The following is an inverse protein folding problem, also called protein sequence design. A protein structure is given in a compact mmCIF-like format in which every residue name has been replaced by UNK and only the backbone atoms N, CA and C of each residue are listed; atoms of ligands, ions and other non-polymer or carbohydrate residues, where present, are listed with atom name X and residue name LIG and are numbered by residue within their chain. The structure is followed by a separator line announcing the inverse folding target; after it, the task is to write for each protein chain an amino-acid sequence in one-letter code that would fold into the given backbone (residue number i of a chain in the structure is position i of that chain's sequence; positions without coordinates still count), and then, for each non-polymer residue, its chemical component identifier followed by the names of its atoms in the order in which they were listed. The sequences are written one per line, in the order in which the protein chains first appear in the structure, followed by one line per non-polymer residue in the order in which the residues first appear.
data_IF_064650980937
#
_entry.id   IF_064650980937
#
_cell.length_a   1.000
_cell.length_b   1.000
_cell.length_c   1.000
_cell.angle_alpha   90.00
_cell.angle_beta   90.00
_cell.angle_gamma   90.00
#
_symmetry.space_group_name_H-M   'P 1'
#
loop_
_entity.id
_entity.type
_entity.pdbx_description
1 polymer ?
#
# COMPACT_ATOMS: atom_id res chain seq x y z
N UNK A 1 17.78 -12.56 -9.23
CA UNK A 1 15.95 -11.84 -9.10
C UNK A 1 15.83 -11.90 -7.42
N UNK A 2 14.68 -10.92 -7.00
CA UNK A 2 14.46 -10.83 -5.54
C UNK A 2 13.14 -11.07 -5.81
N UNK A 3 12.30 -11.37 -4.91
CA UNK A 3 11.05 -11.84 -4.52
C UNK A 3 10.56 -10.90 -3.76
N UNK A 4 9.63 -10.39 -4.10
CA UNK A 4 8.81 -9.28 -3.14
C UNK A 4 7.55 -9.58 -2.91
N UNK A 5 7.14 -9.51 -1.54
CA UNK A 5 5.66 -9.74 -0.87
C UNK A 5 4.84 -8.71 -0.36
N UNK A 6 4.19 -8.25 -1.08
CA UNK A 6 3.97 -6.48 -0.43
C UNK A 6 2.52 -6.51 0.03
N UNK A 7 2.08 -6.03 1.05
CA UNK A 7 1.31 -5.89 1.76
C UNK A 7 0.46 -4.05 1.56
N UNK A 8 -0.22 -4.43 1.32
CA UNK A 8 -1.70 -2.66 1.59
C UNK A 8 -1.67 -3.22 3.83
N UNK A 9 -1.78 -1.72 4.50
CA UNK A 9 -1.50 -2.38 5.91
C UNK A 9 -2.98 -3.04 5.73
N UNK A 10 -2.94 -2.91 7.70
CA UNK A 10 -4.95 -3.38 7.48
C UNK A 10 -5.53 -2.52 7.97
N UNK A 11 -6.77 -2.61 8.47
CA UNK A 11 -7.55 -1.47 8.25
C UNK A 11 -7.07 -0.39 9.77
N UNK A 12 -6.98 0.76 9.05
CA UNK A 12 -6.51 1.88 9.92
C UNK A 12 -7.74 2.69 10.48
N UNK A 13 -7.82 3.22 11.42
CA UNK A 13 -8.97 4.07 12.61
C UNK A 13 -9.40 5.00 11.46
N UNK A 14 -8.75 5.38 10.33
CA UNK A 14 -9.08 6.82 9.71
C UNK A 14 -9.53 5.85 8.25
N UNK A 15 -9.70 4.32 7.70
CA UNK A 15 -10.21 3.83 6.98
C UNK A 15 -11.54 3.68 7.61
N UNK A 16 -11.65 2.84 8.82
CA UNK A 16 -13.17 3.32 9.17
C UNK A 16 -13.89 3.78 9.68
N UNK A 17 -13.61 5.04 9.94
CA UNK A 17 -13.98 6.61 9.88
C UNK A 17 -14.29 7.01 8.35
N UNK A 18 -13.97 7.00 6.89
CA UNK A 18 -13.88 6.93 5.95
C UNK A 18 -12.68 8.73 6.30
N UNK A 19 -12.21 8.29 6.42
CA UNK A 19 -10.91 9.73 6.43
C UNK A 19 -9.78 9.54 5.52
N UNK A 20 -9.48 10.51 4.91
CA UNK A 20 -8.36 10.33 4.10
C UNK A 20 -6.87 10.64 5.34
N UNK A 21 -5.92 9.21 4.60
CA UNK A 21 -5.42 9.48 6.43
C UNK A 21 -3.43 10.37 5.47
N UNK A 22 -3.67 9.88 4.80
CA UNK A 22 -2.23 10.59 3.85
C UNK A 22 -0.94 10.34 4.45
N UNK A 23 -0.11 11.33 5.03
CA UNK A 23 0.91 11.40 6.40
C UNK A 23 0.36 11.25 7.78
N UNK A 24 -0.37 11.56 7.77
CA UNK A 24 -1.47 11.25 9.02
C UNK A 24 -1.31 10.33 9.49
N UNK A 25 -0.38 10.13 11.36
CA UNK A 25 -0.43 8.84 11.91
C UNK A 25 -1.55 7.95 12.31
N UNK A 26 -2.28 7.59 11.89
CA UNK A 26 -3.72 6.97 12.06
C UNK A 26 -2.84 4.98 12.46
N UNK A 27 -3.64 4.86 13.81
CA UNK A 27 -2.87 3.29 13.58
C UNK A 27 -4.39 2.80 13.49
N UNK A 28 -3.95 1.09 13.40
CA UNK A 28 -5.09 -0.20 13.05
C UNK A 28 -6.19 0.23 14.03
N UNK A 29 -7.29 0.06 13.58
CA UNK A 29 -8.59 -0.74 14.30
C UNK A 29 -8.58 -1.63 14.41
N UNK A 30 -9.72 -1.90 15.51
CA UNK A 30 -9.35 -3.80 15.80
C UNK A 30 -9.97 -5.03 14.58
N UNK A 31 -10.34 -4.71 13.34
CA UNK A 31 -10.29 -5.24 12.29
C UNK A 31 -8.88 -5.17 11.62
N UNK A 32 -8.53 -4.35 11.95
CA UNK A 32 -6.66 -4.51 11.27
C UNK A 32 -5.71 -4.78 12.22
N UNK A 33 -5.75 -4.96 13.00
CA UNK A 33 -5.17 -6.04 14.15
C UNK A 33 -5.49 -7.51 13.88
N UNK A 34 -6.74 -7.66 13.58
CA UNK A 34 -7.14 -9.37 13.40
C UNK A 34 -6.29 -9.20 11.94
N UNK A 35 -6.66 -8.34 10.85
CA UNK A 35 -6.14 -8.72 9.90
C UNK A 35 -4.31 -8.91 9.66
N UNK A 36 -3.83 -7.64 10.45
CA UNK A 36 -2.47 -8.04 10.82
C UNK A 36 -1.46 -9.71 10.83
N UNK A 37 -2.48 -10.24 11.85
CA UNK A 37 -2.13 -11.63 12.52
C UNK A 37 -2.80 -12.66 11.78
N UNK A 38 -3.79 -12.49 10.39
CA UNK A 38 -4.18 -13.05 9.60
C UNK A 38 -2.89 -13.24 8.21
N UNK A 39 -2.04 -12.16 8.36
CA UNK A 39 -1.32 -11.42 7.42
C UNK A 39 -0.22 -12.39 7.69
N UNK A 40 0.30 -12.58 8.93
CA UNK A 40 1.53 -13.24 9.24
C UNK A 40 1.08 -14.73 9.13
N UNK A 41 0.28 -15.49 9.59
CA UNK A 41 -0.03 -16.42 9.50
C UNK A 41 0.02 -16.88 8.00
N UNK A 42 -0.22 -16.24 6.79
CA UNK A 42 -0.52 -16.62 5.73
C UNK A 42 1.15 -16.29 5.11
N UNK A 43 1.71 -15.59 5.55
CA UNK A 43 3.24 -15.42 5.17
C UNK A 43 3.76 -16.46 5.77
N UNK A 44 4.12 -16.65 7.39
CA UNK A 44 4.92 -17.62 7.89
C UNK A 44 4.63 -18.93 7.21
N UNK A 45 3.07 -19.18 6.86
CA UNK A 45 3.11 -20.61 6.17
C UNK A 45 4.03 -21.04 4.65
N UNK A 46 3.74 -20.11 4.32
CA UNK A 46 3.69 -19.76 2.92
C UNK A 46 5.02 -19.39 2.02
N UNK A 47 5.80 -18.70 2.90
CA UNK A 47 6.75 -17.88 2.08
C UNK A 47 7.99 -17.90 3.40
N UNK A 48 9.19 -18.28 2.63
CA UNK A 48 10.46 -17.83 3.58
C UNK A 48 10.86 -16.88 3.21
N UNK A 49 11.10 -15.95 4.05
CA UNK A 49 10.78 -14.06 4.26
C UNK A 49 12.71 -13.88 4.93
N UNK A 50 13.45 -13.21 3.97
CA UNK A 50 14.48 -13.01 4.58
C UNK A 50 14.70 -11.52 4.87
N UNK A 51 14.20 -10.52 4.78
CA UNK A 51 13.74 -9.33 5.02
C UNK A 51 12.47 -8.67 5.23
N UNK A 52 12.14 -7.80 5.93
CA UNK A 52 11.34 -7.01 6.28
C UNK A 52 11.12 -5.15 6.47
N UNK A 53 10.79 -4.86 5.27
CA UNK A 53 10.63 -3.49 5.06
C UNK A 53 9.06 -2.42 5.23
N UNK A 54 9.45 -1.73 5.97
CA UNK A 54 7.82 -1.06 6.37
C UNK A 54 7.68 0.08 5.92
N UNK A 55 6.93 1.27 5.56
CA UNK A 55 6.28 2.42 5.71
C UNK A 55 6.41 2.50 7.17
N UNK A 56 7.18 3.61 7.69
CA UNK A 56 6.91 4.03 9.66
C UNK A 56 6.06 4.44 9.64
N UNK A 57 4.96 4.80 8.76
CA UNK A 57 3.58 4.97 9.72
C UNK A 57 3.30 3.74 10.23
N UNK A 58 2.24 4.45 11.27
CA UNK A 58 2.03 2.77 12.32
C UNK A 58 1.23 2.06 11.96
N UNK A 59 0.28 2.36 10.75
CA UNK A 59 -0.89 1.35 10.12
C UNK A 59 -0.17 0.21 9.41
N UNK A 60 1.04 0.98 8.62
CA UNK A 60 1.66 0.00 8.29
C UNK A 60 2.67 -1.13 8.68
N UNK A 61 3.14 -0.28 9.52
CA UNK A 61 4.54 -0.90 11.00
C UNK A 61 4.07 -1.75 11.69
N UNK A 62 2.59 -1.80 12.28
CA UNK A 62 1.49 -2.45 12.90
C UNK A 62 1.20 -3.82 12.05
N UNK A 63 1.03 -3.38 10.90
CA UNK A 63 0.44 -4.63 9.99
C UNK A 63 2.24 -5.66 10.18
N UNK A 64 3.48 -4.91 10.04
CA UNK A 64 4.35 -6.19 10.09
C UNK A 64 4.62 -6.79 11.33
N UNK A 65 4.46 -6.11 12.79
CA UNK A 65 4.85 -6.68 13.73
C UNK A 65 4.56 -8.16 13.85
N UNK A 66 3.43 -8.98 13.57
CA UNK A 66 3.35 -10.43 14.33
C UNK A 66 4.18 -10.74 13.17
N UNK A 67 4.36 -10.56 11.67
CA UNK A 67 5.17 -11.36 10.97
C UNK A 67 6.68 -11.44 11.44
N UNK A 68 7.05 -10.01 12.25
CA UNK A 68 8.70 -9.75 12.08
C UNK A 68 9.05 -10.64 13.79
N UNK A 69 7.62 -10.60 14.32
CA UNK A 69 8.05 -11.11 16.19
C UNK A 69 7.96 -12.82 16.05
N UNK A 70 7.10 -13.34 15.14
CA UNK A 70 7.40 -14.64 14.55
C UNK A 70 8.41 -15.45 13.54
N UNK A 71 9.09 -14.75 12.85
CA UNK A 71 10.28 -14.97 12.07
C UNK A 71 11.60 -14.69 12.51
N UNK A 72 11.72 -13.46 14.06
CA UNK A 72 12.68 -12.93 14.87
C UNK A 72 13.47 -11.80 13.92
N UNK A 73 12.49 -11.34 12.85
CA UNK A 73 13.19 -10.27 12.25
C UNK A 73 13.37 -8.93 12.44
N UNK A 74 13.78 -8.35 12.09
CA UNK A 74 13.73 -6.54 12.47
C UNK A 74 12.87 -6.08 11.16
N UNK A 75 12.42 -4.49 11.37
CA UNK A 75 11.65 -4.13 10.73
C UNK A 75 12.69 -3.01 10.33
N UNK A 76 12.82 -3.14 8.88
CA UNK A 76 13.15 -1.54 8.13
C UNK A 76 12.15 -0.44 8.00
N UNK A 77 12.32 0.49 8.42
CA UNK A 77 10.87 1.56 8.31
C UNK A 77 11.90 2.56 7.30
N UNK A 78 10.79 3.05 6.24
CA UNK A 78 11.18 3.54 5.01
C UNK A 78 10.05 4.67 4.65
N UNK A 79 10.78 6.09 4.79
CA UNK A 79 9.58 7.19 4.96
C UNK A 79 9.39 7.11 3.28
N UNK A 80 10.00 6.57 2.37
CA UNK A 80 9.42 6.20 1.10
C UNK A 80 8.93 5.65 0.96
N UNK A 81 8.16 4.58 1.63
CA UNK A 81 7.27 3.71 1.48
C UNK A 81 5.76 4.05 2.14
N UNK A 82 6.05 5.31 2.47
CA UNK A 82 4.13 6.74 2.94
C UNK A 82 3.83 6.21 1.85
N UNK A 83 2.04 6.22 2.28
CA UNK A 83 1.58 6.81 1.31
C UNK A 83 1.46 8.19 0.96
N UNK A 84 0.64 8.05 -0.22
CA UNK A 84 0.07 9.94 -0.54
C UNK A 84 0.26 10.91 0.29
N UNK A 85 1.16 11.52 0.20
CA UNK A 85 1.04 12.92 0.50
C UNK A 85 -0.04 13.65 0.84
N UNK A 86 -1.11 13.45 1.45
CA UNK A 86 -2.68 14.26 0.68
C UNK A 86 -2.38 15.80 1.70
N UNK A 87 -1.70 16.06 1.59
CA UNK A 87 -1.81 17.95 1.83
C UNK A 87 -2.83 18.09 2.51
N UNK A 88 -3.95 18.97 2.19
CA UNK A 88 -4.89 19.65 2.81
C UNK A 88 -5.78 18.97 3.42
N UNK A 89 -6.07 17.90 2.15
CA UNK A 89 -6.86 16.37 2.21
C UNK A 89 -6.88 15.72 3.54
N UNK A 90 -5.66 15.35 4.75
CA UNK A 90 -5.16 14.67 5.87
C UNK A 90 -6.08 15.02 6.78
N UNK A 91 -6.68 14.07 7.18
CA UNK A 91 -7.78 13.44 8.34
C UNK A 91 -9.02 14.02 7.91
N UNK A 92 -9.21 15.22 6.97
CA UNK A 92 -10.51 15.24 6.61
C UNK A 92 -11.25 13.81 5.64
N UNK A 93 -13.12 13.61 5.96
CA UNK A 93 -13.78 12.83 5.21
C UNK A 93 -13.62 13.00 3.35
N UNK A 94 -13.82 12.35 2.83
CA UNK A 94 -14.04 12.58 1.06
C UNK A 94 -15.24 13.72 1.07
N UNK A 95 -16.56 13.62 2.01
CA UNK A 95 -17.58 14.65 1.83
C UNK A 95 -17.23 15.99 2.17
N UNK A 96 -15.94 16.36 3.45
CA UNK A 96 -15.40 17.64 3.75
C UNK A 96 -14.45 18.07 2.16
N UNK A 97 -13.59 17.09 1.77
CA UNK A 97 -12.89 16.97 0.67
C UNK A 97 -13.42 17.43 -0.34
N UNK A 98 -14.72 16.83 -1.17
CA UNK A 98 -15.89 17.35 -1.76
C UNK A 98 -16.28 19.08 -1.62
N UNK A 99 -16.54 19.05 -0.75
CA UNK A 99 -16.84 20.49 -0.20
C UNK A 99 -16.01 21.69 -0.13
N UNK A 100 -14.87 21.30 0.58
CA UNK A 100 -13.85 22.14 0.46
C UNK A 100 -12.99 22.65 -0.69
N UNK A 101 -12.48 21.23 -1.34
CA UNK A 101 -11.74 20.99 -2.79
C UNK A 101 -12.12 20.81 -4.06
N UNK A 102 -13.52 21.32 -4.65
CA UNK A 102 -13.93 20.21 -5.23
C UNK A 102 -13.89 20.14 -6.56
N UNK A 103 -12.63 20.98 -7.23
CA UNK A 103 -12.53 20.67 -8.70
C UNK A 103 -11.00 19.42 -8.44
N UNK A 104 -10.10 19.63 -7.37
CA UNK A 104 -8.83 18.56 -7.42
C UNK A 104 -9.26 17.18 -6.84
N UNK A 105 -10.82 17.31 -6.32
CA UNK A 105 -11.67 15.78 -5.73
C UNK A 105 -11.91 15.34 -6.89
N UNK A 106 -12.22 16.10 -7.81
CA UNK A 106 -13.35 15.90 -9.12
C UNK A 106 -12.24 15.49 -9.78
N UNK A 107 -11.33 15.37 -10.16
CA UNK A 107 -9.79 14.92 -10.96
C UNK A 107 -9.30 13.87 -9.96
N UNK A 108 -9.25 13.55 -8.70
CA UNK A 108 -9.26 12.40 -8.08
C UNK A 108 -10.29 11.10 -8.56
N UNK A 109 -11.50 11.85 -8.54
CA UNK A 109 -12.49 10.90 -9.02
C UNK A 109 -12.64 10.31 -10.46
N UNK A 110 -12.57 11.14 -11.57
CA UNK A 110 -12.68 10.76 -12.50
C UNK A 110 -11.47 10.79 -13.52
N UNK A 111 -10.56 11.16 -13.17
CA UNK A 111 -9.27 11.29 -13.49
C UNK A 111 -8.01 11.19 -12.77
N UNK A 112 -7.95 9.77 -12.12
CA UNK A 112 -7.05 9.69 -10.94
C UNK A 112 -5.22 9.16 -11.22
N UNK A 113 -5.19 9.56 -12.86
CA UNK A 113 -4.00 9.24 -13.09
C UNK A 113 -3.28 10.77 -13.48
N UNK A 114 -3.99 11.70 -13.25
CA UNK A 114 -3.72 12.81 -13.80
C UNK A 114 -3.70 13.96 -12.25
N UNK A 115 -4.31 13.37 -10.70
CA UNK A 115 -4.65 13.95 -9.85
C UNK A 115 -3.19 14.25 -9.20
N UNK A 116 -3.76 15.49 -8.25
CA UNK A 116 -3.06 15.56 -7.30
C UNK A 116 -3.67 15.82 -5.91
N UNK A 117 -3.20 15.62 -4.71
CA UNK A 117 -4.02 16.01 -3.57
C UNK A 117 -3.69 17.79 -3.33
N UNK A 118 -4.81 18.53 -2.94
CA UNK A 118 -4.40 20.12 -2.70
C UNK A 118 -3.35 20.01 -1.80
N UNK A 119 -1.99 20.95 -2.14
CA UNK A 119 -0.86 21.26 -1.04
C UNK A 119 0.06 19.80 -1.33
N UNK A 120 -0.48 18.39 -1.98
CA UNK A 120 0.37 17.22 -1.41
C UNK A 120 0.55 16.99 -2.89
N UNK A 121 1.10 15.83 -2.72
CA UNK A 121 1.39 14.78 -3.76
C UNK A 121 0.76 14.77 -4.85
N UNK A 122 1.12 14.57 -6.39
CA UNK A 122 0.68 13.79 -7.51
C UNK A 122 0.51 11.81 -7.44
N UNK A 123 -0.31 11.88 -8.42
CA UNK A 123 -0.62 10.09 -8.20
C UNK A 123 1.11 9.57 -8.96
N UNK A 124 1.29 10.51 -10.08
CA UNK A 124 2.45 10.33 -10.62
C UNK A 124 3.92 10.42 -9.97
N UNK A 125 4.07 11.26 -8.85
CA UNK A 125 5.15 11.42 -8.01
C UNK A 125 5.09 10.35 -7.55
N UNK A 126 4.02 9.50 -6.76
CA UNK A 126 3.78 8.15 -5.97
C UNK A 126 4.36 6.80 -7.03
N UNK A 127 3.81 7.16 -8.19
CA UNK A 127 4.01 5.92 -9.06
C UNK A 127 6.14 5.81 -9.30
N UNK A 128 6.35 7.30 -9.66
CA UNK A 128 7.62 7.07 -9.36
C UNK A 128 8.74 6.72 -8.05
N UNK A 129 8.31 7.01 -7.05
CA UNK A 129 8.68 7.33 -5.55
C UNK A 129 8.80 5.50 -5.06
N UNK A 130 7.73 5.06 -5.61
CA UNK A 130 7.61 4.06 -4.83
C UNK A 130 8.33 2.52 -5.55
N UNK A 131 8.53 2.89 -6.91
CA UNK A 131 9.59 1.83 -8.15
C UNK A 131 11.31 2.19 -7.65
N UNK A 132 10.96 3.18 -7.36
CA UNK A 132 12.90 3.90 -7.28
C UNK A 132 13.09 2.96 -5.52
N UNK A 133 12.18 3.16 -4.26
CA UNK A 133 12.41 2.53 -3.39
C UNK A 133 12.27 1.31 -3.65
N UNK A 134 11.90 0.18 -4.33
CA UNK A 134 11.55 -1.02 -4.73
C UNK A 134 13.47 -1.46 -5.40
N UNK A 135 13.23 -0.92 -5.77
CA UNK A 135 14.87 -0.87 -7.16
C UNK A 135 15.94 -0.55 -6.14
N UNK A 136 16.07 -0.03 -5.16
CA UNK A 136 17.02 0.42 -3.66
C UNK A 136 16.68 -1.13 -2.65
N UNK A 137 15.45 -0.98 -2.80
CA UNK A 137 15.89 -2.56 -1.48
C UNK A 137 16.15 -3.45 -2.12
N UNK A 138 15.57 -4.17 -3.36
CA UNK A 138 16.10 -5.21 -5.10
C UNK A 138 17.59 -5.02 -4.68
N UNK A 139 18.46 -4.18 -4.57
CA UNK A 139 19.62 -4.13 -4.49
C UNK A 139 20.41 -4.39 -3.53
N UNK A 140 20.10 -4.00 -2.67
CA UNK A 140 20.48 -4.20 -1.07
C UNK A 140 19.92 -5.92 -0.36
N UNK A 141 19.03 -6.69 -1.22
CA UNK A 141 18.50 -8.12 -1.06
C UNK A 141 18.41 -8.96 -2.46
N UNK A 142 19.29 -8.79 -3.39
CA UNK A 142 19.99 -9.86 -3.84
C UNK A 142 19.26 -11.57 -4.08
N UNK A 143 18.96 -12.09 -4.31
CA UNK A 143 18.47 -13.16 -4.37
C UNK A 143 17.29 -13.70 -3.20
N UNK A 144 17.08 -12.65 -2.24
CA UNK A 144 16.22 -12.57 -1.61
C UNK A 144 14.49 -12.70 -1.88
N UNK A 145 13.75 -13.44 -0.97
CA UNK A 145 12.71 -13.09 -0.40
C UNK A 145 12.34 -11.65 0.35
N UNK A 146 11.71 -10.45 0.25
CA UNK A 146 11.64 -9.23 0.94
C UNK A 146 10.29 -9.14 1.21
N UNK A 147 9.56 -9.20 2.61
CA UNK A 147 8.42 -8.58 3.14
C UNK A 147 8.51 -7.28 3.01
N UNK A 148 7.17 -6.29 2.43
CA UNK A 148 7.02 -4.87 2.30
C UNK A 148 5.60 -4.45 2.79
N UNK A 149 5.88 -4.19 3.73
CA UNK A 149 4.00 -3.03 4.00
C UNK A 149 4.27 -1.84 3.71
N UNK A 150 3.07 -1.31 3.18
CA UNK A 150 2.82 -0.09 2.16
C UNK A 150 1.90 0.24 2.42
N UNK A 151 1.28 1.00 1.08
CA UNK A 151 -0.42 1.94 1.38
C UNK A 151 -1.27 1.61 -0.07
N UNK A 152 -2.39 1.80 -0.05
CA UNK A 152 -3.24 1.94 -1.00
C UNK A 152 -2.29 2.63 -2.41
N UNK A 153 -2.30 3.40 -2.85
CA UNK A 153 -1.58 4.04 -3.77
C UNK A 153 -0.35 3.61 -4.23
N UNK A 154 0.60 3.64 -3.22
CA UNK A 154 1.95 2.72 -3.81
C UNK A 154 1.62 1.27 -4.07
N UNK A 155 1.44 0.03 -3.11
CA UNK A 155 0.81 -1.07 -4.34
C UNK A 155 -0.18 -1.27 -5.36
N UNK A 156 -1.02 0.41 -5.60
CA UNK A 156 -1.87 0.10 -7.06
C UNK A 156 -0.56 0.65 -8.05
N UNK A 157 0.39 1.59 -8.10
CA UNK A 157 1.65 1.98 -8.52
C UNK A 157 2.31 0.30 -9.40
N UNK A 158 2.78 -0.49 -8.10
CA UNK A 158 3.54 -1.34 -8.04
C UNK A 158 2.61 -2.38 -9.39
N UNK A 159 1.70 -2.44 -8.76
CA UNK A 159 0.48 -3.19 -10.21
C UNK A 159 0.40 -2.59 -11.45
N UNK A 160 0.11 -1.68 -11.46
CA UNK A 160 0.09 -0.89 -12.68
C UNK A 160 1.83 -0.79 -13.51
N UNK A 161 2.74 -0.75 -12.44
CA UNK A 161 3.92 -0.77 -13.19
C UNK A 161 4.59 -2.35 -13.63
N UNK A 162 3.85 -3.27 -12.78
CA UNK A 162 4.21 -4.39 -13.21
C UNK A 162 3.53 -4.99 -14.34
N UNK A 163 2.71 -4.71 -14.40
CA UNK A 163 1.92 -5.06 -15.68
C UNK A 163 2.12 -4.18 -16.82
N UNK A 164 3.02 -3.28 -17.16
CA UNK A 164 3.23 -2.26 -18.01
C UNK A 164 2.63 -1.08 -18.25
N UNK A 165 1.94 -0.84 -17.22
CA UNK A 165 1.02 0.31 -17.41
C UNK A 165 2.09 1.28 -17.29
N UNK A 166 1.83 2.25 -17.71
CA UNK A 166 2.16 4.04 -17.04
C UNK A 166 1.27 4.45 -16.45
N UNK A 167 1.80 5.67 -15.24
CA UNK A 167 1.15 6.29 -14.12
C UNK A 167 -0.16 6.79 -15.06
N UNK A 168 -0.29 6.90 -16.72
CA UNK A 168 -1.53 7.72 -17.15
C UNK A 168 -2.84 6.38 -16.95
N UNK A 169 -2.35 5.06 -16.64
CA UNK A 169 -2.95 4.77 -17.03
C UNK A 169 -3.93 3.79 -15.79
N UNK A 170 -3.83 4.43 -15.23
CA UNK A 170 -3.98 4.59 -13.49
C UNK A 170 -5.18 3.92 -13.41
N UNK A 171 -6.11 4.85 -13.89
CA UNK A 171 -7.53 4.05 -13.82
C UNK A 171 -8.03 2.57 -14.17
N UNK A 172 -6.79 1.72 -15.31
CA UNK A 172 -6.91 0.74 -15.39
C UNK A 172 -7.16 -0.66 -13.56
N UNK A 173 -6.22 -0.12 -12.99
CA UNK A 173 -5.86 -0.60 -11.86
C UNK A 173 -6.91 -0.81 -10.35
N UNK A 174 -7.70 -1.17 -10.21
CA UNK A 174 -8.20 -1.16 -9.26
C UNK A 174 -7.49 -0.89 -6.98
N UNK A 175 -8.00 -0.25 -6.41
CA UNK A 175 -7.04 -0.51 -5.42
C UNK A 175 -7.51 -1.79 -4.53
N UNK A 176 -6.33 -2.08 -4.15
CA UNK A 176 -6.64 -3.15 -3.56
C UNK A 176 -7.54 -2.77 -2.17
N UNK A 177 -7.61 -4.61 -1.35
CA UNK A 177 -8.40 -4.47 -0.03
C UNK A 177 -7.46 -4.17 0.86
N UNK A 178 -7.58 -3.96 2.06
CA UNK A 178 -6.61 -4.03 3.41
C UNK A 178 -6.33 -4.97 3.48
N UNK A 179 -5.13 -5.41 4.14
CA UNK A 179 -4.63 -6.59 4.74
C UNK A 179 -4.23 -7.53 3.09
N UNK A 180 -4.87 -6.59 1.89
CA UNK A 180 -4.17 -7.62 0.66
C UNK A 180 -3.14 -7.95 0.42
N UNK A 181 -2.32 -8.84 -0.48
CA UNK A 181 -0.83 -9.34 -0.46
C UNK A 181 -0.44 -9.11 -1.34
N UNK A 182 0.26 -8.94 -2.70
CA UNK A 182 0.66 -8.76 -3.59
C UNK A 182 1.92 -9.55 -3.90
N UNK A 183 2.57 -10.31 -4.70
CA UNK A 183 3.72 -11.00 -4.98
C UNK A 183 4.23 -10.77 -6.68
N UNK A 184 5.31 -9.86 -6.55
CA UNK A 184 6.39 -9.65 -7.55
C UNK A 184 7.40 -10.45 -7.60
N UNK A 185 8.03 -10.34 -8.67
CA UNK A 185 9.73 -10.47 -8.88
C UNK A 185 10.28 -9.47 -9.19
N UNK A 186 11.45 -9.66 -9.27
CA UNK A 186 11.91 -8.16 -9.74
C UNK A 186 13.55 -8.71 -10.33
N UNK A 187 13.71 -8.77 -11.27
CA UNK A 187 15.00 -8.62 -12.07
C UNK A 187 15.20 -7.31 -12.84
N UNK A 188 16.77 -7.13 -13.76
CA UNK A 188 17.24 -6.82 -14.55
C UNK A 188 16.66 -5.33 -14.30
N UNK A 189 16.13 -4.70 -13.53
CA UNK A 189 15.44 -3.42 -13.28
C UNK A 189 13.41 -3.63 -14.17
N UNK A 190 13.37 -5.16 -13.87
CA UNK A 190 11.80 -5.41 -14.32
C UNK A 190 11.43 -5.50 -12.90
N UNK A 191 9.90 -5.18 -13.01
CA UNK A 191 9.23 -5.89 -11.54
C UNK A 191 7.94 -6.71 -12.56
N UNK A 192 7.71 -8.04 -12.27
CA UNK A 192 7.17 -8.96 -12.45
C UNK A 192 5.84 -9.29 -11.71
N UNK A 193 4.86 -9.42 -12.23
CA UNK A 193 3.18 -9.90 -11.16
C UNK A 193 3.51 -11.36 -11.20
N UNK A 194 3.34 -12.17 -10.36
CA UNK A 194 3.23 -13.14 -9.48
C UNK A 194 1.71 -13.51 -9.25
N UNK A 195 1.45 -13.05 -8.24
CA UNK A 195 -0.26 -12.75 -7.65
C UNK A 195 -0.23 -11.68 -7.45
N UNK A 196 -1.41 -11.70 -7.73
CA UNK A 196 -2.33 -9.99 -7.58
C UNK A 196 -3.52 -10.49 -6.34
N UNK A 197 -3.16 -8.69 -5.32
CA UNK A 197 -4.37 -8.99 -4.48
C UNK A 197 -4.93 -10.34 -4.11
N UNK A 198 -4.00 -11.00 -2.85
CA UNK A 198 -4.39 -12.19 -2.58
C UNK A 198 -4.85 -11.57 -1.23
N UNK A 199 -6.42 -12.33 -1.10
CA UNK A 199 -7.63 -12.24 0.01
C UNK A 199 -7.94 -13.14 0.85
N UNK A 200 -7.51 -14.03 0.21
CA UNK A 200 -8.18 -15.54 0.74
C UNK A 200 -7.62 -15.48 2.41
N UNK A 201 -7.03 -15.25 2.71
CA UNK A 201 -6.64 -15.33 4.35
C UNK A 201 -7.45 -14.43 5.44
N UNK A 202 -8.31 -13.55 4.39
CA UNK A 202 -8.79 -12.74 5.62
C UNK A 202 -10.36 -12.82 5.94
N UNK A 203 -10.96 -13.73 5.02
CA UNK A 203 -12.38 -14.61 5.04
C UNK A 203 -13.42 -13.69 5.69
N UNK A 204 -13.81 -13.79 6.77
CA UNK A 204 -15.37 -12.75 7.05
C UNK A 204 -14.45 -11.22 7.35
N UNK A 205 -13.26 -10.91 7.71
CA UNK A 205 -12.58 -9.79 8.08
C UNK A 205 -11.91 -8.82 7.24
N UNK A 206 -12.48 -9.51 5.98
CA UNK A 206 -12.03 -8.56 4.79
C UNK A 206 -12.90 -7.57 4.88
N UNK A 207 -11.70 -5.94 4.39
CA UNK A 207 -12.40 -4.82 4.58
C UNK A 207 -12.79 -4.49 2.92
N UNK A 208 -13.17 -4.09 2.58
CA UNK A 208 -13.53 -3.32 1.34
C UNK A 208 -12.52 -2.10 0.81
N UNK A 209 -12.40 -1.51 -0.48
CA UNK A 209 -11.78 -0.56 -0.90
C UNK A 209 -13.37 0.35 -0.29
N UNK A 210 -13.21 1.67 -0.49
CA UNK A 210 -14.47 2.58 -0.03
C UNK A 210 -15.04 2.61 -0.63
N UNK A 211 -16.25 2.32 -1.25
CA UNK A 211 -17.36 2.40 -2.48
C UNK A 211 -16.75 4.17 -3.33
N UNK A 212 -16.71 4.78 -2.57
CA UNK A 212 -16.19 6.16 -2.60
C UNK A 212 -15.19 6.53 -4.00
N UNK A 213 -14.01 5.47 -3.89
CA UNK A 213 -13.08 5.28 -4.55
C UNK A 213 -12.81 4.56 -5.67
N UNK A 214 -14.71 3.33 -5.94
CA UNK A 214 -14.69 2.89 -6.74
C UNK A 214 -16.04 2.95 -7.57
N UNK A 215 -16.08 3.64 -9.05
CA UNK A 215 -17.00 3.38 -9.73
C UNK A 215 -16.88 2.02 -10.48
#
# INVERSE_FOLDING_TARGET
MTRFIVTRHGQSIANAECRFAGHSDFDLSEIGKQQAELVADYLCKNFKIDAIYSSDLLRAFNTTLPTASRLGLEIIPMTSLREINAGEWEGRTTDEIQLVYPEDFGVWKNDYANSRCTGGESTAEVYDRVYDTICKIAEDNGGKTVYVSTHATLLRSLCLRSQGFAASEANEIPFSHNAAICVFDFEGGKLTPVKLNITEHLGKVITGVHRSFTK
#
